data_IF_451402154482
#
_entry.id   IF_451402154482
#
_cell.length_a   1.000
_cell.length_b   1.000
_cell.length_c   1.000
_cell.angle_alpha   90.00
_cell.angle_beta   90.00
_cell.angle_gamma   90.00
#
_symmetry.space_group_name_H-M   'P 1'
#
loop_
_entity.id
_entity.type
_entity.pdbx_description
1 polymer ?
#
# COMPACT_ATOMS: atom_id res chain seq x y z
N UNK A 1 -19.42 -83.89 42.31
CA UNK A 1 -18.82 -84.89 42.03
C UNK A 1 -17.29 -84.90 41.29
N UNK A 2 -16.02 -84.29 42.13
CA UNK A 2 -15.02 -84.54 41.08
C UNK A 2 -14.32 -85.92 41.51
N UNK A 3 -13.35 -87.03 40.70
CA UNK A 3 -11.98 -86.64 40.64
C UNK A 3 -11.30 -86.65 39.33
N UNK A 4 -9.92 -86.74 38.39
CA UNK A 4 -9.06 -86.12 39.42
C UNK A 4 -8.16 -85.45 38.54
N UNK A 5 -6.71 -85.18 38.30
CA UNK A 5 -5.79 -84.93 37.66
C UNK A 5 -5.00 -86.29 36.81
N UNK A 6 -3.99 -86.52 36.19
CA UNK A 6 -2.83 -85.54 36.56
C UNK A 6 -2.20 -84.91 35.35
N UNK A 7 -1.00 -84.31 35.65
CA UNK A 7 0.29 -82.91 34.93
C UNK A 7 1.04 -84.14 34.30
N UNK A 8 2.16 -83.29 33.44
CA UNK A 8 2.21 -82.22 33.03
C UNK A 8 2.88 -81.91 31.42
N UNK A 9 3.08 -81.32 30.32
CA UNK A 9 4.08 -81.25 29.31
C UNK A 9 4.09 -80.00 28.98
N UNK A 10 5.64 -79.25 28.99
CA UNK A 10 6.79 -78.40 28.83
C UNK A 10 6.60 -77.84 27.49
N UNK A 11 6.90 -76.62 27.70
CA UNK A 11 6.28 -75.95 25.98
C UNK A 11 6.94 -74.57 26.10
N UNK A 12 8.23 -74.37 26.64
CA UNK A 12 8.44 -72.76 26.43
C UNK A 12 7.95 -71.93 25.01
N UNK A 13 7.49 -70.99 24.80
CA UNK A 13 7.70 -70.29 23.46
C UNK A 13 7.60 -68.75 24.49
N UNK A 14 8.82 -68.06 23.39
CA UNK A 14 9.47 -67.04 23.96
C UNK A 14 8.49 -66.04 24.12
N UNK A 15 8.86 -65.05 25.38
CA UNK A 15 7.55 -63.71 24.85
C UNK A 15 8.55 -62.73 24.16
N UNK A 16 8.46 -62.14 23.18
CA UNK A 16 8.80 -61.30 21.93
C UNK A 16 8.20 -60.34 22.52
N UNK A 17 8.42 -59.27 23.42
CA UNK A 17 8.07 -57.65 23.47
C UNK A 17 8.72 -57.23 22.04
N UNK A 18 7.59 -57.04 21.62
CA UNK A 18 7.43 -55.95 20.51
C UNK A 18 7.36 -54.62 21.21
N UNK A 19 8.62 -53.86 21.47
CA UNK A 19 8.55 -52.66 22.06
C UNK A 19 7.70 -51.81 21.06
N UNK A 20 6.52 -51.16 20.97
CA UNK A 20 5.67 -50.45 20.59
C UNK A 20 6.77 -48.64 20.18
N UNK A 21 7.14 -48.72 18.99
CA UNK A 21 7.93 -47.54 19.04
C UNK A 21 6.75 -46.13 19.66
N UNK A 22 7.23 -45.33 20.20
CA UNK A 22 6.07 -44.02 20.68
C UNK A 22 5.96 -43.60 19.22
N UNK A 23 4.62 -43.57 18.90
CA UNK A 23 4.38 -42.68 17.85
C UNK A 23 4.44 -41.11 18.63
N UNK A 24 5.29 -40.27 17.63
CA UNK A 24 5.57 -38.86 17.73
C UNK A 24 4.12 -38.33 17.83
N UNK A 25 4.03 -38.14 19.26
CA UNK A 25 2.25 -37.39 18.98
C UNK A 25 2.67 -35.50 18.84
N UNK A 26 2.99 -35.66 17.87
CA UNK A 26 2.89 -33.68 17.04
C UNK A 26 1.56 -33.21 17.78
N UNK A 27 1.52 -32.89 18.92
CA UNK A 27 0.60 -31.71 19.50
C UNK A 27 0.10 -30.91 18.76
N UNK A 28 -1.25 -30.86 18.08
CA UNK A 28 -1.96 -30.33 17.34
C UNK A 28 -1.92 -28.98 17.99
N UNK A 29 -2.15 -28.97 19.74
CA UNK A 29 -1.99 -27.64 20.02
C UNK A 29 -0.80 -26.80 20.40
N UNK A 30 0.33 -27.43 19.96
CA UNK A 30 1.25 -26.58 19.60
C UNK A 30 1.85 -25.76 18.18
N UNK A 31 1.39 -26.69 17.59
CA UNK A 31 1.33 -25.22 15.92
C UNK A 31 -0.37 -24.65 16.31
N UNK A 32 -1.22 -24.85 16.91
CA UNK A 32 -2.26 -23.46 16.91
C UNK A 32 -1.77 -22.61 17.92
N UNK A 33 -1.00 -22.97 18.76
CA UNK A 33 -0.34 -21.99 19.46
C UNK A 33 0.30 -20.84 18.90
N UNK A 34 1.16 -21.44 18.22
CA UNK A 34 2.57 -21.23 17.00
C UNK A 34 1.69 -20.13 16.39
N UNK A 35 0.85 -20.15 15.40
CA UNK A 35 -0.27 -19.50 14.30
C UNK A 35 -0.81 -18.63 15.36
N UNK A 36 -1.73 -18.79 16.29
CA UNK A 36 -1.68 -17.36 17.11
C UNK A 36 -0.68 -16.27 17.52
N UNK A 37 0.47 -17.12 18.07
CA UNK A 37 1.23 -16.14 18.35
C UNK A 37 2.05 -15.74 17.19
N UNK A 38 2.18 -16.14 16.31
CA UNK A 38 2.48 -15.24 15.20
C UNK A 38 1.60 -14.38 14.47
N UNK A 39 0.14 -14.44 14.64
CA UNK A 39 -0.57 -13.03 14.46
C UNK A 39 -0.61 -11.89 15.24
N UNK A 40 -0.66 -12.48 16.90
CA UNK A 40 -0.38 -11.41 17.49
C UNK A 40 0.50 -10.71 17.37
N UNK A 41 2.20 -11.53 16.99
CA UNK A 41 2.98 -10.61 16.77
C UNK A 41 2.92 -10.08 15.60
N UNK A 42 1.94 -10.34 14.31
CA UNK A 42 2.21 -9.13 12.90
C UNK A 42 1.76 -8.17 13.18
N UNK A 43 0.42 -8.60 14.24
CA UNK A 43 -0.33 -7.01 14.46
C UNK A 43 0.67 -6.69 15.84
N UNK A 44 1.25 -6.78 15.95
CA UNK A 44 2.08 -6.16 17.84
C UNK A 44 3.59 -5.71 16.45
N UNK A 45 3.99 -6.42 15.35
CA UNK A 45 5.04 -5.52 14.61
C UNK A 45 4.48 -4.46 14.12
N UNK A 46 3.00 -4.70 13.14
CA UNK A 46 2.62 -3.70 12.85
C UNK A 46 2.33 -2.33 13.76
N UNK A 47 1.91 -2.52 14.87
CA UNK A 47 1.19 -1.72 15.96
C UNK A 47 3.09 -0.92 16.72
N UNK A 48 4.06 -2.09 16.90
CA UNK A 48 5.26 -1.26 17.00
C UNK A 48 6.01 -1.02 15.96
N UNK A 49 6.04 -1.11 14.75
CA UNK A 49 6.75 -0.40 13.87
C UNK A 49 5.74 0.60 13.39
N UNK A 50 4.53 0.83 13.04
CA UNK A 50 3.64 2.52 13.72
C UNK A 50 4.19 3.14 14.92
N UNK A 51 4.38 2.74 15.81
CA UNK A 51 4.81 3.37 17.20
C UNK A 51 6.27 3.47 17.22
N UNK A 52 7.25 3.24 16.49
CA UNK A 52 8.36 3.01 16.25
C UNK A 52 8.97 4.11 14.75
N UNK A 53 7.73 4.73 13.77
CA UNK A 53 8.05 5.99 13.71
C UNK A 53 8.17 7.23 14.03
N UNK A 54 8.60 8.46 13.92
CA UNK A 54 8.58 8.92 14.95
C UNK A 54 7.20 9.75 14.63
N UNK A 55 6.15 9.79 15.89
CA UNK A 55 5.29 10.23 15.85
C UNK A 55 5.95 12.01 16.60
N UNK A 56 5.70 12.58 15.64
CA UNK A 56 6.39 13.82 15.86
C UNK A 56 6.64 14.26 17.33
N UNK A 57 8.11 13.69 17.82
CA UNK A 57 8.20 13.90 19.12
C UNK A 57 8.11 15.81 19.02
N UNK A 58 7.08 15.75 19.84
CA UNK A 58 7.17 17.30 20.48
C UNK A 58 8.59 17.59 21.21
N UNK A 59 9.65 18.02 20.22
CA UNK A 59 10.55 18.43 20.30
C UNK A 59 11.06 19.05 21.58
N UNK A 60 11.26 18.32 22.78
CA UNK A 60 11.42 19.26 24.02
C UNK A 60 13.22 19.47 23.98
N UNK A 61 13.73 20.55 23.07
CA UNK A 61 14.79 21.13 22.70
C UNK A 61 15.35 21.39 23.98
N UNK A 62 16.81 21.70 24.58
CA UNK A 62 17.40 22.26 25.47
C UNK A 62 17.23 23.36 25.24
N UNK A 63 17.36 24.80 26.00
CA UNK A 63 17.31 26.03 25.60
C UNK A 63 18.85 26.08 25.04
N UNK A 64 18.95 26.94 23.39
CA UNK A 64 18.99 27.83 23.26
C UNK A 64 19.26 28.18 21.56
N UNK A 65 18.69 29.49 21.56
CA UNK A 65 18.64 30.54 20.29
C UNK A 65 17.19 29.92 19.71
N UNK A 66 16.27 31.05 19.85
CA UNK A 66 15.25 31.42 18.94
C UNK A 66 15.23 31.58 17.84
N UNK A 67 14.74 30.21 17.15
CA UNK A 67 14.39 30.20 15.52
C UNK A 67 12.97 30.41 15.60
N UNK A 68 12.61 31.56 15.29
CA UNK A 68 11.52 31.76 14.63
C UNK A 68 10.34 30.73 13.96
N UNK A 69 9.30 30.39 14.56
CA UNK A 69 8.59 29.09 13.63
C UNK A 69 8.37 29.18 12.05
N UNK A 70 9.20 28.94 11.58
CA UNK A 70 9.01 29.39 9.87
C UNK A 70 6.78 28.47 10.04
N UNK A 71 6.41 29.66 9.24
CA UNK A 71 5.02 29.17 9.24
C UNK A 71 4.90 27.93 7.90
N UNK A 72 4.29 26.95 8.66
CA UNK A 72 4.39 25.36 7.69
C UNK A 72 3.26 25.68 6.77
N UNK A 73 2.74 26.46 6.39
CA UNK A 73 1.63 26.69 5.35
C UNK A 73 2.54 27.45 4.37
N UNK A 74 2.71 27.23 3.16
CA UNK A 74 3.69 27.45 2.03
C UNK A 74 3.21 26.63 0.98
N UNK A 75 3.91 27.98 -0.27
CA UNK A 75 3.38 27.73 -1.55
C UNK A 75 4.73 27.77 -1.68
N UNK A 76 5.34 26.76 -2.75
CA UNK A 76 6.76 26.62 -3.59
C UNK A 76 6.52 25.42 -4.41
N UNK A 77 7.72 25.11 -5.12
CA UNK A 77 7.88 24.71 -6.34
C UNK A 77 8.91 24.56 -6.63
N UNK A 78 9.61 23.67 -7.77
CA UNK A 78 10.86 23.56 -8.55
C UNK A 78 10.87 24.19 -10.07
N UNK A 79 11.81 24.86 -10.85
CA UNK A 79 11.14 25.00 -11.85
C UNK A 79 12.86 24.42 -12.13
N UNK A 80 12.33 23.96 -13.53
CA UNK A 80 12.94 22.87 -14.05
C UNK A 80 12.84 23.20 -15.74
N UNK A 81 13.92 23.77 -16.51
CA UNK A 81 14.03 24.06 -17.83
C UNK A 81 14.90 22.54 -18.52
N UNK A 82 14.32 21.68 -19.58
CA UNK A 82 15.05 20.56 -20.10
C UNK A 82 15.77 20.16 -19.28
N UNK A 83 15.15 19.56 -18.35
CA UNK A 83 15.64 19.02 -17.08
C UNK A 83 17.11 19.17 -16.02
N UNK A 84 16.97 20.61 -16.67
CA UNK A 84 18.07 21.49 -15.50
C UNK A 84 17.26 22.26 -14.86
N UNK A 85 18.01 22.80 -13.56
CA UNK A 85 17.15 23.55 -12.58
C UNK A 85 17.42 25.14 -12.80
N UNK A 86 16.35 25.76 -13.18
CA UNK A 86 16.15 27.40 -13.22
C UNK A 86 16.28 28.12 -12.27
N UNK A 87 17.43 29.15 -11.71
CA UNK A 87 17.62 29.39 -10.86
C UNK A 87 17.92 31.36 -10.67
N UNK A 88 17.59 31.91 -10.11
CA UNK A 88 17.49 33.51 -10.29
C UNK A 88 15.78 33.95 -10.54
N UNK A 89 14.72 33.13 -10.31
CA UNK A 89 13.34 33.74 -11.14
C UNK A 89 13.06 34.13 -10.44
N UNK A 90 12.26 34.89 -10.57
CA UNK A 90 11.58 35.49 -9.18
C UNK A 90 9.74 35.13 -9.18
N UNK A 91 8.95 34.66 -8.10
CA UNK A 91 7.63 33.97 -8.12
C UNK A 91 6.74 34.68 -7.05
N UNK A 92 5.67 35.24 -7.34
CA UNK A 92 5.11 36.15 -6.46
C UNK A 92 3.91 35.50 -5.91
N UNK A 93 3.37 35.67 -4.76
CA UNK A 93 2.03 35.04 -4.62
C UNK A 93 1.10 35.92 -4.01
N UNK A 94 0.06 35.95 -4.23
CA UNK A 94 -1.18 36.66 -4.17
C UNK A 94 -2.13 36.16 -3.10
N UNK A 95 -3.12 36.87 -3.15
CA UNK A 95 -4.47 36.56 -2.21
C UNK A 95 -4.88 37.43 -2.77
N UNK A 96 -6.62 37.51 -3.14
CA UNK A 96 -7.62 39.13 -3.40
C UNK A 96 -7.10 40.04 -3.50
N UNK A 97 -5.87 39.77 -4.29
CA UNK A 97 -5.60 40.43 -5.22
C UNK A 97 -4.44 41.80 -4.07
N UNK A 98 -4.00 41.64 -2.67
CA UNK A 98 -3.10 41.68 -2.23
C UNK A 98 -2.05 40.53 -2.30
N UNK A 99 -0.38 41.40 -2.53
CA UNK A 99 0.36 40.92 -2.13
C UNK A 99 1.06 39.87 -0.84
N UNK A 100 0.80 39.10 -0.59
CA UNK A 100 1.31 37.79 0.55
C UNK A 100 2.64 38.07 0.66
N UNK A 101 3.47 37.62 -0.21
CA UNK A 101 4.82 37.44 -0.89
C UNK A 101 5.75 36.94 -1.95
N UNK A 102 7.03 37.23 -1.89
CA UNK A 102 7.63 36.50 -3.02
C UNK A 102 8.64 35.92 -2.75
N UNK A 103 9.50 34.91 -3.98
CA UNK A 103 10.37 34.00 -3.53
C UNK A 103 11.05 33.91 -4.98
N UNK A 104 12.59 33.73 -4.53
CA UNK A 104 13.43 33.85 -6.00
C UNK A 104 13.99 32.53 -5.96
N UNK A 105 14.02 31.29 -7.17
CA UNK A 105 14.48 30.57 -6.82
C UNK A 105 15.97 30.21 -6.70
N UNK A 106 16.14 28.98 -6.23
CA UNK A 106 17.98 28.94 -5.95
C UNK A 106 18.48 27.94 -6.83
N UNK A 107 19.48 27.94 -6.78
CA UNK A 107 20.59 26.92 -7.48
C UNK A 107 20.25 25.36 -7.85
N UNK A 108 19.32 24.96 -7.03
CA UNK A 108 18.45 23.73 -6.96
C UNK A 108 16.94 23.75 -7.53
N UNK A 109 16.69 25.17 -8.15
CA UNK A 109 15.65 26.06 -8.85
C UNK A 109 14.43 25.81 -7.65
N UNK A 110 14.89 25.68 -6.59
CA UNK A 110 13.16 25.77 -5.43
C UNK A 110 13.06 27.00 -5.07
N UNK A 111 12.09 26.98 -4.42
CA UNK A 111 11.10 28.49 -4.39
C UNK A 111 10.09 28.02 -3.13
N UNK A 112 10.23 28.81 -2.43
CA UNK A 112 8.90 29.05 -1.48
C UNK A 112 8.91 30.06 -0.97
N UNK A 113 7.29 30.58 -0.88
CA UNK A 113 6.62 31.48 0.17
C UNK A 113 6.78 30.71 1.13
N UNK A 114 6.29 31.35 2.33
CA UNK A 114 5.46 31.23 3.29
C UNK A 114 4.39 32.20 2.95
N UNK A 115 2.84 31.65 3.48
CA UNK A 115 1.58 32.28 3.27
C UNK A 115 0.96 32.24 4.91
N UNK A 116 -0.01 32.87 5.11
CA UNK A 116 -0.39 33.61 6.61
C UNK A 116 -1.63 32.04 7.02
N UNK A 117 -2.00 31.68 6.22
CA UNK A 117 -2.81 30.48 5.96
C UNK A 117 -3.65 29.27 5.51
N UNK A 118 -4.38 28.68 5.86
CA UNK A 118 -4.74 27.96 4.45
C UNK A 118 -5.63 28.94 4.10
N UNK A 119 -6.23 28.82 2.78
CA UNK A 119 -7.14 29.56 2.05
C UNK A 119 -6.26 29.33 -0.05
N UNK A 120 -7.48 29.93 -0.71
CA UNK A 120 -7.01 30.04 -2.34
C UNK A 120 -5.55 31.53 -2.44
N UNK A 121 -4.84 30.97 -2.98
CA UNK A 121 -3.92 31.62 -3.80
C UNK A 121 -3.29 32.21 -5.27
N UNK A 122 -3.50 33.31 -5.65
CA UNK A 122 -2.65 33.13 -6.98
C UNK A 122 -1.36 33.45 -6.87
N UNK A 123 -0.57 32.76 -8.11
CA UNK A 123 0.64 32.44 -7.77
C UNK A 123 1.45 32.72 -9.49
N UNK A 124 1.84 33.88 -9.51
CA UNK A 124 2.63 34.15 -10.45
C UNK A 124 4.12 34.35 -11.17
N UNK A 125 4.60 33.34 -11.82
CA UNK A 125 6.08 33.73 -12.27
C UNK A 125 6.42 34.96 -13.30
N UNK A 126 7.15 35.58 -12.57
CA UNK A 126 7.68 36.79 -13.22
C UNK A 126 8.44 36.67 -14.24
N UNK A 127 7.90 36.72 -15.71
CA UNK A 127 8.61 36.32 -16.89
C UNK A 127 9.82 36.83 -16.98
N UNK A 128 10.40 38.14 -17.04
CA UNK A 128 11.16 38.95 -16.95
C UNK A 128 12.22 38.41 -16.28
N UNK A 129 12.25 37.98 -15.21
CA UNK A 129 13.33 37.34 -14.34
C UNK A 129 13.53 36.11 -14.88
N UNK A 130 13.32 35.73 -16.32
CA UNK A 130 13.67 34.23 -16.71
C UNK A 130 15.44 34.50 -17.37
N UNK A 131 16.16 33.78 -17.74
CA UNK A 131 17.47 33.33 -17.81
C UNK A 131 17.44 33.78 -19.11
N UNK A 132 18.27 34.52 -20.26
CA UNK A 132 18.16 34.10 -21.44
C UNK A 132 18.61 32.55 -22.23
N UNK A 133 17.33 32.13 -23.16
CA UNK A 133 16.65 31.33 -23.53
C UNK A 133 16.05 30.04 -22.89
N UNK A 134 15.31 30.57 -21.92
CA UNK A 134 14.37 30.17 -21.07
C UNK A 134 13.35 30.49 -21.30
N UNK A 135 12.29 29.64 -21.84
CA UNK A 135 10.52 30.38 -21.83
C UNK A 135 9.75 29.53 -21.78
N UNK A 136 8.02 30.44 -20.83
CA UNK A 136 7.49 29.41 -20.25
C UNK A 136 6.28 28.83 -21.24
N UNK A 137 6.32 27.44 -21.27
CA UNK A 137 5.98 27.24 -22.23
C UNK A 137 4.60 27.11 -22.59
N UNK A 138 3.34 28.05 -21.81
CA UNK A 138 2.29 28.20 -21.86
C UNK A 138 2.12 29.76 -21.20
N UNK A 139 2.64 30.52 -21.57
CA UNK A 139 3.00 32.17 -21.29
C UNK A 139 1.19 32.94 -20.54
N UNK A 140 0.09 31.98 -21.03
CA UNK A 140 -1.60 32.44 -21.11
C UNK A 140 -1.74 31.79 -19.71
N UNK A 141 -1.15 30.87 -19.59
CA UNK A 141 -1.37 29.58 -18.09
C UNK A 141 0.11 30.37 -17.12
N UNK A 142 0.65 31.58 -17.13
CA UNK A 142 1.47 31.90 -16.27
C UNK A 142 0.75 32.16 -14.48
N UNK A 143 -0.66 32.94 -14.47
CA UNK A 143 -1.06 32.75 -13.88
C UNK A 143 -1.36 31.53 -13.08
N UNK A 144 -1.86 31.23 -12.08
CA UNK A 144 -2.40 30.48 -11.01
C UNK A 144 -3.73 31.23 -10.05
N UNK A 145 -4.46 31.27 -10.48
CA UNK A 145 -5.77 31.58 -10.21
C UNK A 145 -6.32 30.68 -8.76
N UNK A 146 -6.09 29.91 -8.67
CA UNK A 146 -6.65 28.52 -8.06
C UNK A 146 -5.54 27.78 -7.02
N UNK A 147 -4.39 28.30 -6.29
CA UNK A 147 -3.67 26.83 -5.62
C UNK A 147 -4.45 27.20 -4.36
N UNK A 148 -4.43 25.97 -4.10
CA UNK A 148 -5.32 25.75 -2.49
C UNK A 148 -4.46 25.05 -1.73
N UNK A 149 -4.02 25.89 -0.49
CA UNK A 149 -3.27 25.61 0.67
C UNK A 149 -3.67 25.26 1.68
N UNK A 150 -4.02 24.17 2.23
CA UNK A 150 -4.44 23.18 2.85
C UNK A 150 -3.21 23.45 4.91
N UNK A 151 -3.82 23.76 5.86
CA UNK A 151 -3.09 23.71 6.94
C UNK A 151 -2.12 22.42 7.06
N UNK A 152 -0.78 22.92 7.78
CA UNK A 152 0.48 22.63 7.70
C UNK A 152 0.70 21.57 6.20
N UNK A 153 0.60 22.04 5.30
CA UNK A 153 1.29 21.53 4.14
C UNK A 153 1.82 22.90 3.15
N UNK A 154 2.78 22.35 2.56
CA UNK A 154 3.71 23.03 1.58
C UNK A 154 2.44 22.63 0.11
N UNK A 155 2.00 23.56 -0.43
CA UNK A 155 1.63 23.14 -1.90
C UNK A 155 2.25 23.61 -3.11
N UNK A 156 2.68 22.48 -3.76
CA UNK A 156 4.10 22.60 -4.76
C UNK A 156 2.97 23.34 -6.17
N UNK A 157 3.16 24.02 -7.04
CA UNK A 157 3.09 24.28 -8.06
C UNK A 157 3.86 24.41 -8.90
N UNK A 158 3.53 24.63 -10.50
CA UNK A 158 4.62 23.79 -11.43
C UNK A 158 4.13 24.95 -12.62
N UNK A 159 5.48 25.50 -13.41
CA UNK A 159 5.19 26.31 -14.60
C UNK A 159 6.30 25.39 -15.32
N UNK A 160 5.61 24.97 -16.77
CA UNK A 160 6.41 24.33 -17.44
C UNK A 160 7.10 24.92 -18.33
N UNK A 161 8.20 24.82 -18.53
CA UNK A 161 9.28 25.42 -19.59
C UNK A 161 9.37 25.32 -20.78
N UNK A 162 10.35 25.53 -21.93
CA UNK A 162 10.28 25.26 -22.81
C UNK A 162 9.07 25.49 -24.19
N UNK A 163 9.65 25.30 -25.73
CA UNK A 163 9.03 25.33 -26.36
C UNK A 163 7.47 24.46 -25.85
N UNK A 164 5.89 24.85 -26.19
CA UNK A 164 5.12 24.12 -26.59
C UNK A 164 4.98 23.14 -27.77
N UNK A 165 5.67 22.37 -27.31
CA UNK A 165 5.65 20.95 -28.16
C UNK A 165 4.42 20.85 -28.32
N UNK A 166 3.70 20.20 -29.42
CA UNK A 166 2.66 20.55 -30.22
C UNK A 166 1.84 20.07 -29.43
N UNK A 167 0.81 21.63 -28.93
CA UNK A 167 -0.33 20.76 -27.86
C UNK A 167 -1.03 19.82 -28.44
N UNK A 168 -1.03 18.77 -27.60
CA UNK A 168 -1.29 17.22 -28.70
C UNK A 168 -2.62 17.64 -27.87
N UNK A 169 -3.23 18.24 -29.04
CA UNK A 169 -4.52 17.62 -29.35
C UNK A 169 -4.72 16.11 -29.91
N UNK A 170 -4.41 15.45 -28.25
CA UNK A 170 -4.36 14.59 -28.58
C UNK A 170 -5.60 13.53 -28.97
N UNK A 171 -5.34 12.91 -30.29
CA UNK A 171 -6.99 13.10 -30.85
C UNK A 171 -7.43 12.12 -30.07
N UNK A 172 -9.05 12.37 -29.84
CA UNK A 172 -10.12 11.39 -29.35
C UNK A 172 -9.83 9.74 -29.54
N UNK A 173 -9.25 9.33 -30.02
CA UNK A 173 -8.62 8.13 -30.38
C UNK A 173 -7.69 7.73 -29.28
N UNK A 174 -6.76 8.81 -29.21
CA UNK A 174 -5.25 8.61 -28.14
C UNK A 174 -5.66 8.79 -26.52
N UNK A 175 -7.12 9.45 -26.31
CA UNK A 175 -7.69 9.57 -24.63
C UNK A 175 -8.16 8.81 -24.75
N UNK A 176 -8.84 7.84 -25.97
CA UNK A 176 -9.72 6.65 -25.89
C UNK A 176 -8.48 5.72 -24.93
N UNK A 177 -7.92 5.22 -26.19
CA UNK A 177 -6.90 4.39 -25.93
C UNK A 177 -6.67 4.25 -24.83
N UNK A 178 -5.43 5.42 -24.38
CA UNK A 178 -5.49 5.89 -22.57
C UNK A 178 -6.39 5.39 -21.87
N UNK A 179 -7.33 5.89 -21.95
CA UNK A 179 -8.55 5.50 -20.62
C UNK A 179 -9.09 4.27 -20.90
N UNK A 180 -8.70 3.11 -22.32
CA UNK A 180 -9.12 1.79 -22.34
C UNK A 180 -7.95 1.21 -21.75
N UNK A 181 -6.83 1.40 -21.73
CA UNK A 181 -5.17 0.77 -20.95
C UNK A 181 -5.81 0.99 -19.48
N UNK A 182 -5.78 2.46 -18.86
CA UNK A 182 -6.08 2.79 -17.74
C UNK A 182 -7.42 1.75 -16.81
N UNK A 183 -8.07 1.70 -17.58
CA UNK A 183 -9.89 1.53 -16.95
C UNK A 183 -9.26 -0.67 -17.18
N UNK A 184 -8.67 -1.09 -18.19
CA UNK A 184 -7.92 -2.30 -18.21
C UNK A 184 -7.03 -2.85 -17.16
N UNK A 185 -6.12 -1.77 -16.66
CA UNK A 185 -5.64 -2.07 -15.40
C UNK A 185 -6.24 -1.76 -14.28
N UNK A 186 -6.74 -1.21 -14.26
CA UNK A 186 -8.11 -0.88 -12.57
C UNK A 186 -8.90 -2.45 -12.97
N UNK A 187 -9.27 -2.32 -14.07
CA UNK A 187 -9.83 -3.71 -14.01
C UNK A 187 -9.42 -5.39 -13.43
N UNK A 188 -8.28 -5.49 -13.90
CA UNK A 188 -7.13 -6.32 -13.77
C UNK A 188 -7.09 -6.35 -12.14
N UNK A 189 -6.82 -5.44 -11.28
CA UNK A 189 -6.58 -5.08 -10.33
C UNK A 189 -7.98 -5.85 -9.21
N UNK A 190 -8.94 -5.17 -9.31
CA UNK A 190 -9.94 -5.42 -8.97
C UNK A 190 -10.84 -6.81 -9.72
N UNK A 191 -10.37 -7.15 -10.54
CA UNK A 191 -10.73 -8.90 -10.66
C UNK A 191 -9.70 -9.57 -9.54
N UNK A 192 -8.32 -9.73 -9.35
CA UNK A 192 -7.52 -10.08 -8.50
C UNK A 192 -7.88 -9.92 -6.98
N UNK A 193 -8.33 -9.43 -7.05
CA UNK A 193 -9.08 -8.94 -5.69
C UNK A 193 -10.44 -9.53 -5.31
N UNK A 194 -11.51 -9.94 -6.05
CA UNK A 194 -12.41 -9.87 -6.09
C UNK A 194 -12.57 -11.93 -6.49
N UNK A 195 -11.04 -12.34 -7.00
CA UNK A 195 -11.17 -13.59 -7.22
C UNK A 195 -10.89 -14.48 -5.76
N UNK A 196 -10.30 -13.72 -4.57
CA UNK A 196 -10.18 -14.36 -3.78
C UNK A 196 -11.37 -14.24 -2.70
N UNK A 197 -12.46 -13.31 -3.01
CA UNK A 197 -13.43 -12.86 -2.16
C UNK A 197 -14.19 -14.00 -2.56
N UNK A 198 -14.48 -13.85 -4.13
CA UNK A 198 -14.86 -15.39 -4.83
C UNK A 198 -14.96 -16.47 -4.46
N UNK A 199 -13.90 -16.87 -3.85
CA UNK A 199 -13.38 -18.26 -3.53
C UNK A 199 -13.44 -18.35 -1.99
N UNK A 200 -13.47 -17.48 -1.19
CA UNK A 200 -14.01 -17.34 0.71
C UNK A 200 -15.45 -17.63 0.57
N UNK A 201 -16.05 -16.74 -0.35
CA UNK A 201 -17.98 -16.71 -0.77
C UNK A 201 -17.93 -18.16 -0.69
N UNK A 202 -17.12 -18.86 -2.09
CA UNK A 202 -17.43 -20.36 -2.47
C UNK A 202 -17.07 -21.27 -1.93
N UNK A 203 -16.37 -21.73 -1.09
CA UNK A 203 -16.25 -22.29 -0.16
C UNK A 203 -16.86 -22.29 1.01
N UNK A 204 -17.05 -21.18 2.08
CA UNK A 204 -17.82 -20.91 3.18
C UNK A 204 -18.97 -20.46 3.05
N UNK A 205 -19.86 -19.80 1.81
CA UNK A 205 -20.99 -19.40 1.74
C UNK A 205 -20.63 -17.69 2.74
N UNK A 206 -20.36 -17.53 3.12
CA UNK A 206 -20.09 -16.08 4.04
C UNK A 206 -19.41 -14.85 3.52
N UNK A 207 -20.41 -13.64 3.28
CA UNK A 207 -19.62 -13.04 2.19
C UNK A 207 -18.58 -11.98 3.69
N UNK A 208 -17.59 -12.12 3.32
CA UNK A 208 -16.19 -11.50 4.49
C UNK A 208 -15.95 -9.81 3.61
N UNK A 209 -17.02 -9.00 4.44
CA UNK A 209 -16.45 -7.54 4.33
C UNK A 209 -14.81 -7.53 4.89
N UNK A 210 -14.32 -8.07 5.80
CA UNK A 210 -12.79 -7.64 6.11
C UNK A 210 -11.76 -7.63 5.37
N UNK A 211 -11.84 -8.82 3.79
CA UNK A 211 -11.40 -8.97 2.66
C UNK A 211 -10.69 -7.82 2.70
N UNK A 212 -11.25 -6.64 2.13
CA UNK A 212 -10.55 -5.53 1.56
C UNK A 212 -9.19 -5.26 2.19
N UNK A 213 -9.49 -5.59 3.67
CA UNK A 213 -8.47 -4.69 4.63
C UNK A 213 -7.28 -5.78 4.80
N UNK A 214 -7.62 -7.49 4.43
CA UNK A 214 -6.28 -8.31 4.16
C UNK A 214 -5.30 -7.78 3.04
N UNK A 215 -6.17 -7.47 2.04
CA UNK A 215 -5.43 -6.92 0.66
C UNK A 215 -4.89 -5.48 0.96
N UNK A 216 -5.59 -5.14 1.96
CA UNK A 216 -4.80 -3.52 2.20
C UNK A 216 -3.48 -3.78 3.02
N UNK A 217 -3.61 -4.84 3.94
CA UNK A 217 -2.87 -5.39 4.50
C UNK A 217 -1.03 -5.57 4.03
N UNK A 218 -1.55 -6.17 3.45
CA UNK A 218 -0.72 -6.58 2.09
C UNK A 218 -0.09 -5.64 1.42
N UNK A 219 -0.46 -4.97 0.95
CA UNK A 219 0.02 -3.67 0.19
C UNK A 219 0.93 -2.75 1.32
N UNK A 220 0.25 -2.77 2.73
CA UNK A 220 0.94 -2.10 3.60
C UNK A 220 2.21 -3.04 3.66
N UNK A 221 1.88 -3.78 3.91
CA UNK A 221 3.42 -4.98 4.38
C UNK A 221 4.21 -4.61 2.92
N UNK A 222 4.00 -4.72 1.80
CA UNK A 222 4.72 -4.48 0.74
C UNK A 222 5.69 -3.09 0.71
N UNK A 223 4.76 -2.39 1.17
CA UNK A 223 5.68 -1.02 1.41
C UNK A 223 6.03 -0.40 2.61
N UNK A 224 5.67 -1.57 3.59
CA UNK A 224 7.29 -1.76 5.04
C UNK A 224 8.34 -1.98 4.30
N UNK A 225 8.66 -3.34 3.69
CA UNK A 225 9.63 -4.25 3.54
C UNK A 225 10.19 -3.09 2.36
N UNK A 226 9.77 -2.47 1.30
CA UNK A 226 10.43 -1.84 0.50
C UNK A 226 10.79 -0.16 1.09
N UNK A 227 9.88 -0.05 2.07
CA UNK A 227 10.38 1.42 2.53
C UNK A 227 11.91 1.85 2.82
N UNK A 228 12.95 3.23 2.48
CA UNK A 228 13.92 3.25 2.91
C UNK A 228 14.03 4.06 4.53
N UNK A 229 12.93 4.48 5.21
CA UNK A 229 12.69 4.86 6.03
C UNK A 229 12.64 4.03 7.04
N UNK A 230 11.99 3.15 7.05
CA UNK A 230 11.31 1.94 8.29
C UNK A 230 11.89 0.66 7.87
N UNK A 231 12.09 0.50 6.61
CA UNK A 231 12.34 -0.72 5.90
C UNK A 231 13.68 -1.02 5.21
N UNK A 232 13.64 -2.31 5.30
CA UNK A 232 14.42 -3.07 4.80
C UNK A 232 15.49 -2.93 3.31
N UNK A 233 15.01 -1.98 2.33
CA UNK A 233 14.54 -1.68 1.14
C UNK A 233 14.98 -2.62 0.59
N UNK A 234 14.03 -3.61 0.40
CA UNK A 234 14.10 -5.10 -0.44
C UNK A 234 13.28 -4.38 -2.03
N UNK A 235 13.88 -4.96 -2.83
CA UNK A 235 13.38 -4.78 -4.29
C UNK A 235 11.92 -5.36 -4.23
N UNK A 236 10.74 -4.41 -4.91
CA UNK A 236 9.44 -4.44 -5.18
C UNK A 236 9.21 -5.91 -5.32
N UNK A 237 9.51 -6.81 -6.10
CA UNK A 237 9.17 -7.82 -5.93
C UNK A 237 9.11 -9.06 -4.85
N UNK A 238 9.86 -8.93 -3.64
CA UNK A 238 10.65 -9.53 -2.83
C UNK A 238 9.53 -8.89 -1.83
N UNK A 239 10.05 -7.77 -1.53
CA UNK A 239 8.73 -7.11 -0.57
C UNK A 239 7.35 -7.33 -0.98
N UNK A 240 6.55 -7.73 -2.36
CA UNK A 240 5.50 -7.83 -2.70
C UNK A 240 5.70 -8.95 -2.39
N UNK A 241 5.84 -10.53 -2.61
CA UNK A 241 6.18 -11.61 -1.73
C UNK A 241 5.83 -11.70 -0.36
N UNK A 242 6.89 -11.07 0.57
CA UNK A 242 6.38 -10.98 1.75
C UNK A 242 5.31 -10.00 2.53
N UNK A 243 5.18 -9.17 1.64
CA UNK A 243 3.61 -8.24 1.64
C UNK A 243 2.50 -9.53 1.86
N UNK A 244 2.24 -10.57 0.92
CA UNK A 244 1.21 -11.26 0.23
C UNK A 244 1.49 -12.60 1.61
N UNK A 245 2.77 -12.38 2.22
CA UNK A 245 3.12 -13.53 3.19
C UNK A 245 2.26 -13.22 4.54
N UNK A 246 2.78 -12.06 4.83
CA UNK A 246 2.14 -10.67 6.21
C UNK A 246 0.73 -11.17 5.84
N UNK A 247 -0.14 -10.80 5.21
CA UNK A 247 -1.57 -11.13 4.64
C UNK A 247 -2.32 -12.37 5.02
N UNK A 248 -1.29 -13.24 4.46
CA UNK A 248 -1.82 -14.76 4.42
C UNK A 248 -1.85 -15.27 6.21
N UNK A 249 -0.72 -14.62 6.97
CA UNK A 249 -0.07 -15.14 8.26
C UNK A 249 -1.56 -14.04 8.80
N UNK A 250 -2.19 -12.68 8.60
CA UNK A 250 -3.27 -11.99 8.77
C UNK A 250 -4.32 -12.57 8.73
N UNK A 251 -4.40 -13.12 8.00
CA UNK A 251 -5.84 -14.14 7.36
C UNK A 251 -6.06 -15.41 7.85
N UNK A 252 -4.50 -16.21 8.28
CA UNK A 252 -4.68 -17.27 9.22
C UNK A 252 -5.12 -16.69 10.36
N UNK A 253 -4.33 -15.84 11.38
CA UNK A 253 -5.00 -15.77 12.42
C UNK A 253 -6.16 -15.39 12.83
N UNK A 254 -7.22 -14.22 11.96
CA UNK A 254 -8.59 -14.01 11.92
C UNK A 254 -9.10 -15.59 11.86
N UNK A 255 -8.77 -16.72 10.95
CA UNK A 255 -9.25 -17.70 10.86
C UNK A 255 -9.79 -18.37 12.07
N UNK A 256 -8.40 -18.37 12.93
CA UNK A 256 -8.03 -18.63 13.83
C UNK A 256 -8.86 -18.17 14.93
N UNK A 257 -8.95 -16.68 15.11
CA UNK A 257 -8.91 -16.04 16.33
C UNK A 257 -10.70 -15.60 16.45
N UNK A 258 -11.25 -15.45 15.26
CA UNK A 258 -12.66 -15.19 15.12
C UNK A 258 -13.52 -16.01 14.22
N UNK A 259 -13.16 -16.66 12.95
CA UNK A 259 -14.02 -17.35 12.04
C UNK A 259 -14.20 -18.94 13.24
N UNK A 260 -13.23 -19.28 13.59
CA UNK A 260 -13.33 -20.93 13.87
C UNK A 260 -13.32 -21.05 15.23
N UNK A 261 -14.02 -19.85 16.11
CA UNK A 261 -14.19 -20.03 17.15
C UNK A 261 -15.98 -19.61 17.05
N UNK A 262 -16.41 -18.85 16.28
CA UNK A 262 -17.82 -18.71 15.87
C UNK A 262 -18.15 -19.86 14.83
N UNK A 263 -17.89 -20.32 14.26
CA UNK A 263 -18.16 -21.55 13.71
C UNK A 263 -18.32 -22.65 14.69
N UNK A 264 -17.34 -22.90 15.43
CA UNK A 264 -17.74 -23.88 16.66
C UNK A 264 -18.90 -23.81 17.60
N UNK A 265 -19.18 -22.62 17.67
CA UNK A 265 -20.56 -22.21 18.38
C UNK A 265 -21.94 -21.90 17.37
N UNK A 266 -21.74 -22.30 15.98
CA UNK A 266 -22.84 -22.62 15.45
C UNK A 266 -23.22 -21.28 15.09
N UNK A 267 -22.48 -19.53 15.19
CA UNK A 267 -23.55 -18.50 14.83
C UNK A 267 -23.76 -18.34 13.54
N UNK A 268 -24.71 -18.20 12.93
CA UNK A 268 -26.03 -17.82 12.39
C UNK A 268 -24.58 -17.12 11.28
N UNK A 269 -24.86 -17.53 9.96
CA UNK A 269 -24.17 -17.12 8.40
C UNK A 269 -24.27 -15.12 8.98
N UNK A 270 -25.57 -14.86 9.28
CA UNK A 270 -26.21 -13.18 9.32
C UNK A 270 -25.22 -12.62 10.39
N UNK A 271 -25.01 -13.14 11.53
CA UNK A 271 -24.26 -12.64 12.62
C UNK A 271 -22.60 -12.83 12.41
N UNK A 272 -22.28 -13.49 11.69
CA UNK A 272 -20.97 -13.51 11.19
C UNK A 272 -20.53 -13.04 10.28
N UNK A 273 -21.58 -12.49 9.07
CA UNK A 273 -21.36 -11.43 8.40
C UNK A 273 -21.29 -10.00 9.29
N UNK A 274 -21.99 -9.46 10.01
CA UNK A 274 -21.99 -8.59 10.90
C UNK A 274 -20.62 -8.58 11.63
N UNK A 275 -20.08 -9.45 12.67
CA UNK A 275 -18.91 -9.52 13.25
C UNK A 275 -17.72 -9.14 11.74
N UNK A 276 -17.67 -9.68 10.60
CA UNK A 276 -16.93 -8.93 9.65
C UNK A 276 -16.84 -7.75 9.17
N UNK A 277 -18.28 -7.41 9.25
CA UNK A 277 -18.06 -6.00 8.86
C UNK A 277 -17.15 -4.72 9.68
N UNK A 278 -17.81 -5.59 11.38
CA UNK A 278 -17.07 -4.45 12.32
C UNK A 278 -15.78 -5.15 12.58
N UNK A 279 -15.05 -6.04 11.80
CA UNK A 279 -13.69 -6.30 12.14
C UNK A 279 -13.09 -5.58 10.49
N UNK A 280 -13.74 -5.57 9.35
CA UNK A 280 -13.30 -4.45 8.52
C UNK A 280 -12.93 -3.55 9.45
N UNK A 281 -14.08 -2.75 9.56
CA UNK A 281 -14.28 -1.05 9.94
C UNK A 281 -12.83 -1.00 11.60
N UNK A 282 -12.95 -1.81 12.24
CA UNK A 282 -11.70 -1.95 12.96
C UNK A 282 -10.25 -1.68 12.55
N UNK A 283 -9.68 -3.01 11.95
CA UNK A 283 -8.75 -2.81 11.18
C UNK A 283 -8.58 -1.57 10.27
N UNK A 284 -9.73 -1.34 9.51
CA UNK A 284 -9.03 0.18 8.66
C UNK A 284 -9.03 1.56 9.43
N UNK A 285 -9.58 0.93 11.04
CA UNK A 285 -9.22 2.60 11.64
C UNK A 285 -7.78 2.50 12.25
N UNK A 286 -7.64 1.01 12.50
CA UNK A 286 -6.43 0.72 13.01
C UNK A 286 -4.76 1.23 12.05
N UNK A 287 -5.28 0.82 11.10
CA UNK A 287 -4.40 1.18 9.71
C UNK A 287 -4.22 2.61 9.34
N UNK A 288 -4.95 2.84 9.75
CA UNK A 288 -5.48 4.74 9.64
C UNK A 288 -4.75 5.66 10.59
N UNK A 289 -5.12 4.73 12.13
CA UNK A 289 -4.39 5.14 13.43
C UNK A 289 -2.61 5.12 12.81
N UNK A 290 -2.32 3.83 12.69
CA UNK A 290 -1.27 3.36 12.64
C UNK A 290 0.16 4.10 11.45
N UNK A 291 -0.78 4.28 10.36
CA UNK A 291 -0.45 3.88 9.18
C UNK A 291 -0.01 5.46 8.59
N UNK A 292 -1.41 6.23 9.44
CA UNK A 292 -1.96 7.10 8.47
C UNK A 292 -3.05 7.24 7.16
N UNK A 293 -3.73 8.04 7.14
CA UNK A 293 -4.80 7.82 6.82
C UNK A 293 -4.04 8.49 4.89
N UNK A 294 -3.10 8.61 4.61
CA UNK A 294 -2.80 9.41 3.53
C UNK A 294 -1.78 8.33 2.51
N UNK A 295 -2.51 8.06 1.25
CA UNK A 295 -1.50 7.08 0.62
C UNK A 295 -0.16 7.23 0.80
N UNK A 296 0.24 5.97 0.33
CA UNK A 296 2.02 5.67 0.51
C UNK A 296 2.18 5.30 -0.40
N UNK A 297 3.72 5.81 -1.00
CA UNK A 297 4.41 5.49 -2.37
C UNK A 297 5.57 4.34 -1.90
N UNK A 298 5.61 3.16 -2.43
CA UNK A 298 6.98 2.79 -3.07
C UNK A 298 8.02 3.66 -3.20
N UNK A 299 9.19 3.31 -2.73
CA UNK A 299 10.45 3.78 -2.79
C UNK A 299 11.27 3.37 -4.45
N UNK A 300 10.72 2.49 -5.03
CA UNK A 300 11.16 1.93 -6.22
C UNK A 300 9.81 2.44 -7.02
N UNK A 301 9.92 2.65 -8.33
CA UNK A 301 8.72 3.08 -9.15
C UNK A 301 8.06 4.06 -8.90
N UNK A 302 8.71 5.16 -7.57
CA UNK A 302 7.87 6.59 -7.64
C UNK A 302 7.81 7.30 -8.64
N UNK A 303 9.14 7.61 -9.20
CA UNK A 303 9.42 8.47 -10.01
C UNK A 303 9.43 7.53 -11.13
N UNK A 304 8.80 7.26 -12.24
CA UNK A 304 9.20 6.79 -13.49
C UNK A 304 9.09 7.85 -14.19
N UNK A 305 10.05 8.19 -15.45
CA UNK A 305 9.51 8.56 -16.97
C UNK A 305 8.67 7.65 -17.68
N UNK A 306 7.13 7.87 -17.89
CA UNK A 306 6.19 7.06 -18.35
C UNK A 306 7.09 6.38 -19.96
N UNK A 307 6.80 5.37 -20.71
CA UNK A 307 7.35 5.25 -21.82
C UNK A 307 6.18 5.57 -22.83
N UNK A 308 6.53 6.35 -23.92
CA UNK A 308 5.65 7.23 -25.04
C UNK A 308 5.85 6.03 -26.09
N UNK A 309 4.57 5.26 -26.17
CA UNK A 309 4.59 4.63 -27.99
C UNK A 309 3.54 4.92 -28.88
N UNK A 310 3.65 5.79 -29.49
CA UNK A 310 2.53 6.61 -29.95
C UNK A 310 1.65 7.52 -29.24
N UNK A 311 0.48 7.53 -29.33
CA UNK A 311 -0.53 7.57 -28.50
C UNK A 311 -0.57 7.04 -27.30
N UNK A 312 0.06 6.47 -27.04
CA UNK A 312 -0.04 5.47 -25.50
C UNK A 312 1.27 5.89 -24.68
N UNK A 313 0.59 6.07 -23.56
CA UNK A 313 1.67 6.58 -22.36
C UNK A 313 1.82 5.26 -21.43
N UNK A 314 2.31 4.46 -20.72
CA UNK A 314 2.72 3.69 -19.91
C UNK A 314 3.71 3.64 -19.06
N UNK A 315 3.66 4.04 -17.06
CA UNK A 315 5.12 3.77 -16.44
C UNK A 315 5.15 2.30 -16.71
N UNK A 316 6.69 2.09 -16.75
CA UNK A 316 7.67 0.81 -17.04
C UNK A 316 6.73 0.22 -15.77
N UNK A 317 6.32 0.18 -14.82
CA UNK A 317 5.69 -0.40 -13.92
C UNK A 317 4.79 -1.50 -14.65
N UNK A 318 3.36 -0.95 -15.62
CA UNK A 318 2.54 -1.64 -15.66
C UNK A 318 3.03 -2.78 -16.83
N UNK A 319 4.02 -2.40 -17.47
CA UNK A 319 4.54 -4.03 -18.48
C UNK A 319 4.70 -4.68 -17.66
N UNK A 320 4.65 -4.91 -16.13
CA UNK A 320 5.08 -5.78 -15.34
C UNK A 320 3.57 -6.26 -14.81
N UNK A 321 2.97 -5.07 -14.42
CA UNK A 321 1.94 -5.53 -13.09
C UNK A 321 0.87 -6.36 -14.10
N UNK A 322 0.49 -5.56 -15.69
CA UNK A 322 -0.25 -6.11 -16.57
C UNK A 322 -0.37 -7.91 -16.99
N UNK A 323 0.69 -8.22 -17.63
CA UNK A 323 1.23 -9.30 -17.47
C UNK A 323 1.23 -10.41 -16.23
N UNK A 324 1.77 -9.55 -15.15
CA UNK A 324 1.58 -10.60 -13.63
C UNK A 324 0.19 -11.20 -13.33
N UNK A 325 -0.88 -9.68 -13.29
CA UNK A 325 -2.30 -10.16 -13.35
C UNK A 325 -2.79 -11.29 -13.83
N UNK A 326 -2.84 -11.11 -15.33
CA UNK A 326 -3.44 -12.16 -16.05
C UNK A 326 -2.89 -13.33 -15.61
N UNK A 327 -1.49 -13.32 -15.35
CA UNK A 327 -1.06 -15.37 -15.40
C UNK A 327 -1.60 -15.12 -13.89
N UNK A 328 -2.05 -15.02 -13.19
CA UNK A 328 -2.33 -15.04 -12.02
C UNK A 328 -3.90 -15.09 -12.00
N UNK A 329 -4.40 -14.53 -13.02
CA UNK A 329 -6.09 -15.07 -13.03
C UNK A 329 -5.92 -15.78 -13.40
N UNK A 330 -5.49 -16.36 -14.54
CA UNK A 330 -5.46 -17.33 -15.59
C UNK A 330 -5.15 -18.38 -15.33
N UNK A 331 -3.44 -18.48 -14.06
CA UNK A 331 -3.64 -19.51 -14.00
C UNK A 331 -4.16 -20.33 -12.33
N UNK A 332 -4.81 -18.90 -12.18
CA UNK A 332 -6.13 -19.40 -10.72
C UNK A 332 -7.54 -20.18 -11.19
N UNK A 333 -7.47 -19.57 -12.64
CA UNK A 333 -8.93 -20.13 -13.32
C UNK A 333 -9.03 -21.36 -13.87
N UNK A 334 -7.59 -21.61 -14.55
CA UNK A 334 -7.12 -23.12 -14.45
C UNK A 334 -6.70 -23.70 -13.74
N UNK A 335 -6.95 -23.58 -12.33
CA UNK A 335 -6.50 -24.56 -11.24
C UNK A 335 -7.90 -24.85 -10.53
N UNK A 336 -8.81 -23.80 -10.40
CA UNK A 336 -10.26 -24.02 -10.36
C UNK A 336 -11.01 -24.89 -11.39
N UNK A 337 -10.61 -25.12 -12.55
CA UNK A 337 -11.16 -25.66 -13.87
C UNK A 337 -11.16 -27.28 -13.84
N UNK A 338 -9.62 -27.33 -13.83
CA UNK A 338 -8.74 -28.43 -14.00
C UNK A 338 -8.18 -28.90 -13.08
N UNK A 339 -8.12 -28.99 -11.55
CA UNK A 339 -7.91 -29.45 -10.46
C UNK A 339 -8.76 -29.61 -9.54
N UNK A 340 -8.68 -30.81 -9.17
CA UNK A 340 -9.89 -31.78 -7.97
C UNK A 340 -10.22 -30.63 -6.70
N UNK A 341 -9.29 -29.05 -6.68
CA UNK A 341 -9.82 -28.74 -5.76
C UNK A 341 -11.18 -27.64 -6.33
N UNK A 342 -11.22 -27.82 -7.56
CA UNK A 342 -12.79 -26.83 -8.54
C UNK A 342 -13.92 -28.23 -8.36
N UNK A 343 -14.11 -29.32 -7.92
CA UNK A 343 -14.95 -30.18 -8.50
C UNK A 343 -15.31 -31.25 -7.09
N UNK A 344 -15.04 -30.43 -6.13
CA UNK A 344 -15.05 -31.06 -4.55
C UNK A 344 -16.18 -30.27 -3.83
#
# INVERSE_FOLDING_TARGET
>A
MVPGGPRPRNGRAQGGHRRLRPVPQDTPRRRRRAVVVAGLLTVLAAVGLGLGAPTAAADTAPDDVLREAEPTDAVGGELVADGEPVEGVLVQVRRDGAEVGEAISDADGRWAVAVPGAGTYQVELVAETLPEGVELRDPDQNVRDSVRVSPGREQTVRFPFGDAGPVGTTSLADRAANSILNGLKFGLVVALCSIGLSLVFGTTGLVNFAHAELVTFGALGAWFFNSRTVGPTLTLVLAGVLGVAAAAVLGGSMHFLVWRPLERRRIGLVSMMIVSIGLGLLLRHVYGVVFGASPRTYTQFAAQSPWEWGPLVFPPKDLVLIPLAVVVLAGFALALQRTRLGTA
#
